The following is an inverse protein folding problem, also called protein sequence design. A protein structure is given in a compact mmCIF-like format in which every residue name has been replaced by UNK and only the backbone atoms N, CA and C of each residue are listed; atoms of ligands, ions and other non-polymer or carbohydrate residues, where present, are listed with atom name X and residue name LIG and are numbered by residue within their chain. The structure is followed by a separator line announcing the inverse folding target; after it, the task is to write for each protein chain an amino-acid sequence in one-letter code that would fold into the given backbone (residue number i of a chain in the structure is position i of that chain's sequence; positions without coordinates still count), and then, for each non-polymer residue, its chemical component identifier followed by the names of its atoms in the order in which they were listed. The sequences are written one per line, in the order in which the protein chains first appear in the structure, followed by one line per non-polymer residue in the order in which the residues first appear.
data_IF_059574367737
#
_entry.id   IF_059574367737
#
_cell.length_a   1.000
_cell.length_b   1.000
_cell.length_c   1.000
_cell.angle_alpha   90.00
_cell.angle_beta   90.00
_cell.angle_gamma   90.00
#
_symmetry.space_group_name_H-M   'P 1'
#
loop_
_entity.id
_entity.type
_entity.pdbx_description
1 polymer ?
#
# COMPACT_ATOMS: atom_id res chain seq x y z
N UNK A 1 6.48 -20.65 1.05
CA UNK A 1 5.80 -19.00 0.65
C UNK A 1 7.14 -18.40 1.23
N UNK A 2 8.17 -17.75 0.44
CA UNK A 2 8.94 -17.02 1.12
C UNK A 2 8.66 -15.48 0.54
N UNK A 3 8.27 -14.13 0.66
CA UNK A 3 8.07 -13.11 0.44
C UNK A 3 9.92 -12.72 0.17
N UNK A 4 10.50 -12.84 -0.64
CA UNK A 4 11.52 -12.08 -1.01
C UNK A 4 12.62 -10.83 -0.46
N UNK A 5 13.76 -12.08 -0.02
CA UNK A 5 15.29 -11.43 0.69
C UNK A 5 15.22 -9.80 1.16
N UNK A 6 14.19 -9.76 1.84
CA UNK A 6 14.23 -8.97 3.47
C UNK A 6 13.67 -9.55 4.21
N UNK A 7 14.54 -9.94 5.31
CA UNK A 7 14.22 -10.25 6.69
C UNK A 7 13.47 -9.36 7.52
N UNK A 8 12.98 -9.79 8.71
CA UNK A 8 12.49 -8.90 9.77
C UNK A 8 13.43 -7.65 9.96
N UNK A 9 14.62 -8.10 10.22
CA UNK A 9 15.58 -6.77 10.50
C UNK A 9 15.45 -5.66 9.46
N UNK A 10 16.05 -6.52 8.35
CA UNK A 10 15.83 -5.31 7.05
C UNK A 10 14.74 -4.71 6.76
N UNK A 11 13.47 -5.21 7.04
CA UNK A 11 12.57 -4.75 7.05
C UNK A 11 12.37 -3.10 7.85
N UNK A 12 12.87 -4.04 9.02
CA UNK A 12 12.64 -2.71 10.47
C UNK A 12 13.37 -1.65 9.86
N UNK A 13 15.13 -1.98 9.66
CA UNK A 13 15.65 -0.62 8.82
C UNK A 13 14.86 0.00 7.96
N UNK A 14 14.67 0.09 7.27
CA UNK A 14 13.52 0.31 5.90
C UNK A 14 13.10 0.99 6.43
N UNK A 15 11.92 0.71 7.24
CA UNK A 15 10.83 1.32 7.64
C UNK A 15 11.11 2.94 8.90
N UNK A 16 12.40 2.27 9.76
CA UNK A 16 12.99 3.63 10.43
C UNK A 16 13.81 4.43 9.74
N UNK A 17 14.08 3.84 9.05
CA UNK A 17 15.02 5.10 7.74
C UNK A 17 13.97 5.93 7.00
N UNK A 18 12.69 5.49 6.17
CA UNK A 18 11.71 6.15 5.91
C UNK A 18 11.03 7.16 7.27
N UNK A 19 10.66 6.60 8.56
CA UNK A 19 10.22 7.06 9.30
C UNK A 19 11.09 8.41 9.92
N UNK A 20 12.82 8.60 10.17
CA UNK A 20 13.18 10.23 10.25
C UNK A 20 13.56 10.82 9.30
N UNK A 21 13.37 9.99 7.30
CA UNK A 21 13.82 10.96 6.72
C UNK A 21 12.33 11.52 6.04
N UNK A 22 11.16 11.40 6.99
CA UNK A 22 9.82 11.80 5.90
C UNK A 22 9.33 11.37 4.45
N UNK A 23 10.26 10.03 4.73
CA UNK A 23 9.77 9.14 3.18
C UNK A 23 8.48 8.56 3.16
N UNK A 24 7.50 9.50 2.94
CA UNK A 24 6.21 9.09 2.17
C UNK A 24 5.26 8.88 0.94
N UNK A 25 4.89 7.78 0.65
CA UNK A 25 4.78 7.42 -0.43
C UNK A 25 3.31 8.04 -1.05
N UNK A 26 2.84 8.85 -2.04
CA UNK A 26 1.83 8.58 -2.66
C UNK A 26 0.95 7.98 -2.74
N UNK A 27 -0.48 7.81 -1.72
CA UNK A 27 -1.61 7.45 -1.85
C UNK A 27 -2.84 7.37 -2.12
N UNK A 28 -3.62 6.91 -2.74
CA UNK A 28 -5.09 6.38 -2.93
C UNK A 28 -5.96 5.95 -1.97
N UNK A 29 -6.15 6.41 -0.99
CA UNK A 29 -7.45 5.89 -0.41
C UNK A 29 -8.28 4.94 -0.73
N UNK A 30 -8.60 4.07 -0.28
CA UNK A 30 -9.93 3.18 -1.13
C UNK A 30 -10.93 2.83 -0.51
N UNK A 31 -12.24 2.77 -0.34
CA UNK A 31 -12.83 1.92 0.24
C UNK A 31 -12.94 0.64 -0.23
N UNK A 32 -13.22 -0.25 0.77
CA UNK A 32 -13.15 -1.92 0.52
C UNK A 32 -14.61 -2.31 -0.98
N UNK A 33 -15.60 -1.35 -0.70
CA UNK A 33 -16.70 -1.87 -1.05
C UNK A 33 -16.14 -1.33 -2.69
N UNK A 34 -15.32 -1.00 -3.03
CA UNK A 34 -15.09 -0.46 -4.58
C UNK A 34 -14.06 -1.27 -5.23
N UNK A 35 -13.25 -2.25 -4.38
CA UNK A 35 -12.06 -2.68 -4.65
C UNK A 35 -12.23 -2.99 -5.92
N UNK A 36 -13.27 -4.08 -6.71
CA UNK A 36 -13.11 -4.13 -8.11
C UNK A 36 -13.28 -3.19 -9.23
N UNK A 37 -13.69 -1.76 -9.29
CA UNK A 37 -13.87 -0.91 -9.70
C UNK A 37 -12.33 -0.50 -9.71
N UNK A 38 -11.40 -0.32 -8.81
CA UNK A 38 -10.09 0.09 -8.85
C UNK A 38 -9.07 -0.61 -9.26
N UNK A 39 -9.12 -2.06 -9.21
CA UNK A 39 -8.73 -2.71 -10.00
C UNK A 39 -8.32 -3.06 -11.44
N UNK A 40 -10.19 -2.20 -11.93
CA UNK A 40 -9.78 -2.40 -13.00
C UNK A 40 -9.20 -0.93 -13.74
N UNK A 41 -9.37 0.35 -12.99
CA UNK A 41 -8.96 1.72 -13.68
C UNK A 41 -7.37 1.04 -12.96
N UNK A 42 -6.81 0.49 -12.42
CA UNK A 42 -5.25 -0.17 -12.05
C UNK A 42 -4.80 -0.45 -13.41
N UNK A 43 -5.29 -2.08 -13.82
CA UNK A 43 -5.30 -2.56 -15.44
C UNK A 43 -5.73 -1.56 -16.08
N UNK A 44 -6.40 -0.77 -16.21
CA UNK A 44 -6.05 0.91 -17.36
C UNK A 44 -4.90 1.74 -17.01
N UNK A 45 -4.23 1.40 -15.94
CA UNK A 45 -3.38 2.41 -15.94
C UNK A 45 -3.32 3.34 -15.25
N UNK A 46 -4.73 3.92 -14.74
CA UNK A 46 -5.53 4.94 -14.23
C UNK A 46 -5.11 5.01 -12.55
N UNK A 47 -4.43 4.68 -12.16
CA UNK A 47 -3.54 4.84 -10.77
C UNK A 47 -2.24 5.95 -11.01
N UNK A 48 -2.20 6.52 -10.12
CA UNK A 48 -0.88 6.98 -9.16
C UNK A 48 -0.43 6.24 -8.20
N UNK A 49 0.29 5.60 -8.52
CA UNK A 49 1.55 4.62 -7.69
C UNK A 49 0.91 3.76 -7.01
N UNK A 50 -0.25 3.85 -5.95
CA UNK A 50 -0.36 2.79 -5.09
C UNK A 50 -1.60 3.47 -4.64
N UNK A 51 -2.95 1.99 -4.41
CA UNK A 51 -3.82 2.08 -3.55
C UNK A 51 -3.96 1.73 -2.05
N UNK A 52 -4.18 2.37 -1.71
CA UNK A 52 -4.39 1.96 -0.23
C UNK A 52 -5.98 1.73 0.53
N UNK A 53 -6.26 0.97 0.75
CA UNK A 53 -7.60 0.28 1.31
C UNK A 53 -7.85 0.72 2.96
N UNK A 54 -8.78 1.26 3.06
CA UNK A 54 -8.89 1.73 4.51
C UNK A 54 -9.30 0.41 5.57
N UNK A 55 -8.71 0.15 6.05
CA UNK A 55 -8.98 -1.02 6.96
C UNK A 55 -10.62 -0.65 8.11
N UNK A 56 -10.73 0.89 7.93
CA UNK A 56 -12.22 1.58 8.76
C UNK A 56 -13.50 1.12 7.77
N UNK A 57 -13.26 0.86 6.62
CA UNK A 57 -14.31 0.60 5.55
C UNK A 57 -14.66 -0.49 5.83
N UNK A 58 -14.05 -1.19 6.54
CA UNK A 58 -14.34 -3.20 6.91
C UNK A 58 -15.02 -3.25 8.28
N UNK A 59 -16.22 -2.81 7.84
CA UNK A 59 -17.21 -3.27 8.33
C UNK A 59 -17.87 -4.81 8.57
N UNK A 60 -17.30 -5.87 9.80
CA UNK A 60 -17.62 -6.92 9.70
C UNK A 60 -19.30 -7.17 10.53
#
# INVERSE_FOLDING_TARGET
MRLIDGGIAETREVLDFCAEHSIIGDIQMLDIRQINEAYSHMIAGEVKYRFVIDKATLKV
#
